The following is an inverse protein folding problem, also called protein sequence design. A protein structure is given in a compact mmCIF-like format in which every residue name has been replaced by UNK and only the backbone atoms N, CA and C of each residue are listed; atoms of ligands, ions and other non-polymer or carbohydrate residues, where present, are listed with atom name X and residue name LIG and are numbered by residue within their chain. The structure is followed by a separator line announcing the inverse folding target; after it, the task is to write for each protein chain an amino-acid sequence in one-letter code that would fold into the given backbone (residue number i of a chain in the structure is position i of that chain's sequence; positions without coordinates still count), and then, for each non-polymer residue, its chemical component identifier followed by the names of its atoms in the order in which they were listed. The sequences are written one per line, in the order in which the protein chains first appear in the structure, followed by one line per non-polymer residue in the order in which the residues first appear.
data_IF_702205451610
#
_entry.id   IF_702205451610
#
_cell.length_a   1.000
_cell.length_b   1.000
_cell.length_c   1.000
_cell.angle_alpha   90.00
_cell.angle_beta   90.00
_cell.angle_gamma   90.00
#
_symmetry.space_group_name_H-M   'P 1'
#
loop_
_entity.id
_entity.type
_entity.pdbx_description
1 polymer ?
#
# COMPACT_ATOMS: atom_id res chain seq x y z
N UNK A 1 39.84 1.72 25.55
CA UNK A 1 39.68 3.28 24.83
C UNK A 1 39.83 3.12 23.33
N UNK A 2 41.11 3.19 23.17
CA UNK A 2 41.49 3.12 21.60
C UNK A 2 40.98 1.99 20.69
N UNK A 3 41.59 0.47 21.36
CA UNK A 3 40.76 -0.59 20.43
C UNK A 3 38.94 -0.52 20.17
N UNK A 4 38.47 0.06 21.38
CA UNK A 4 36.96 0.33 21.69
C UNK A 4 36.85 1.38 20.23
N UNK A 5 37.13 2.36 19.92
CA UNK A 5 37.19 3.25 19.35
C UNK A 5 37.15 2.74 17.84
N UNK A 6 38.36 2.34 17.59
CA UNK A 6 38.24 1.57 16.31
C UNK A 6 37.55 0.35 15.90
N UNK A 7 36.59 -0.03 17.08
CA UNK A 7 35.82 -1.25 16.88
C UNK A 7 34.76 -1.14 16.59
N UNK A 8 34.01 0.61 17.03
CA UNK A 8 33.04 1.30 17.08
C UNK A 8 33.29 1.88 15.51
N UNK A 9 34.00 2.55 15.27
CA UNK A 9 33.93 2.88 13.70
C UNK A 9 33.81 1.99 12.55
N UNK A 10 34.43 0.41 12.67
CA UNK A 10 34.23 -0.57 12.18
C UNK A 10 32.56 -0.58 11.61
N UNK A 11 32.17 -0.75 13.10
CA UNK A 11 30.75 -1.33 12.85
C UNK A 11 29.97 -0.31 12.89
N UNK A 12 30.04 0.87 12.43
CA UNK A 12 29.37 1.83 12.20
C UNK A 12 29.74 2.04 10.73
N UNK A 13 30.50 1.96 9.87
CA UNK A 13 31.45 1.11 8.39
C UNK A 13 29.99 0.05 8.07
N UNK A 14 30.50 -0.81 8.61
CA UNK A 14 29.42 -2.02 8.01
C UNK A 14 27.74 -1.57 8.63
N UNK A 15 27.42 -0.78 9.38
CA UNK A 15 25.90 -0.57 9.36
C UNK A 15 25.72 1.04 8.17
N UNK A 16 26.43 1.72 7.89
CA UNK A 16 26.38 2.73 6.35
C UNK A 16 25.93 1.72 5.04
N UNK A 17 27.19 0.78 5.07
CA UNK A 17 27.27 -0.69 3.78
C UNK A 17 25.87 -1.11 3.89
N UNK A 18 25.28 -1.67 4.95
CA UNK A 18 23.80 -2.48 5.12
C UNK A 18 22.57 -1.61 5.42
N UNK A 19 22.75 -0.13 5.90
CA UNK A 19 21.77 0.27 5.52
C UNK A 19 21.68 1.01 4.20
N UNK A 20 23.07 1.41 3.35
CA UNK A 20 23.01 1.76 1.87
C UNK A 20 22.61 0.69 0.80
N UNK A 21 22.64 -0.24 1.32
CA UNK A 21 22.09 -1.41 0.29
C UNK A 21 20.66 -1.18 0.70
N UNK A 22 20.47 -1.57 1.36
CA UNK A 22 18.10 -1.18 2.35
C UNK A 22 17.76 -0.25 1.46
N UNK A 23 18.40 1.08 1.59
CA UNK A 23 18.38 2.06 0.47
C UNK A 23 18.11 2.44 -0.78
N UNK A 24 19.27 1.87 -1.33
CA UNK A 24 19.26 1.66 -2.55
C UNK A 24 17.60 0.51 -3.35
N UNK A 25 17.76 -0.51 -2.25
CA UNK A 25 16.49 -1.32 -3.01
C UNK A 25 15.31 -1.09 -2.84
N UNK A 26 15.28 -0.15 -1.74
CA UNK A 26 14.13 0.88 -1.90
C UNK A 26 13.83 2.16 -2.42
N UNK A 27 14.86 2.63 -2.64
CA UNK A 27 14.91 3.74 -3.76
C UNK A 27 14.87 3.13 -5.01
N UNK A 28 15.20 1.97 -5.73
CA UNK A 28 14.65 1.61 -6.66
C UNK A 28 13.20 1.27 -6.69
N UNK A 29 12.63 0.51 -5.93
CA UNK A 29 11.55 -0.08 -5.81
C UNK A 29 10.65 1.32 -6.08
N UNK A 30 11.02 2.71 -4.43
CA UNK A 30 10.10 3.80 -4.91
C UNK A 30 9.69 4.27 -6.65
N UNK A 31 10.26 4.08 -7.56
CA UNK A 31 9.99 4.57 -8.93
C UNK A 31 9.24 3.95 -9.96
N UNK A 32 8.42 2.48 -9.29
CA UNK A 32 7.67 1.32 -9.48
C UNK A 32 6.65 1.90 -9.20
N UNK A 33 5.90 3.03 -8.40
CA UNK A 33 4.42 3.53 -8.32
C UNK A 33 4.12 4.58 -9.20
N UNK A 34 3.17 4.56 -10.06
CA UNK A 34 2.41 5.49 -11.33
C UNK A 34 2.78 6.79 -10.43
N UNK A 35 3.42 7.75 -11.68
CA UNK A 35 3.51 9.23 -10.64
C UNK A 35 4.46 9.37 -9.60
N UNK A 36 4.82 9.08 -9.22
CA UNK A 36 6.02 8.87 -8.23
C UNK A 36 7.37 9.67 -8.63
N UNK A 37 7.95 9.63 -10.32
CA UNK A 37 8.89 10.23 -10.59
C UNK A 37 8.86 12.04 -10.51
N UNK A 38 7.39 12.28 -9.87
CA UNK A 38 6.70 13.85 -10.27
C UNK A 38 6.60 14.04 -8.70
N UNK A 39 5.92 13.63 -8.24
CA UNK A 39 5.06 13.68 -6.69
C UNK A 39 6.74 14.23 -6.04
N UNK A 40 6.42 15.51 -5.38
CA UNK A 40 6.73 15.94 -4.33
C UNK A 40 7.32 14.98 -3.27
N UNK A 41 5.84 15.01 -2.61
CA UNK A 41 5.88 13.98 -1.60
C UNK A 41 6.83 12.36 -1.48
N UNK A 42 7.28 12.03 -2.39
CA UNK A 42 7.27 10.82 -2.51
C UNK A 42 9.00 11.20 -2.78
N UNK A 43 9.70 12.12 -3.16
CA UNK A 43 10.97 12.88 -3.19
C UNK A 43 11.00 13.27 -1.64
N UNK A 44 10.52 13.55 -0.96
CA UNK A 44 10.85 14.70 0.43
C UNK A 44 10.81 12.62 1.30
N UNK A 45 9.76 12.01 1.15
CA UNK A 45 10.26 10.68 1.78
C UNK A 45 10.77 10.08 1.28
N UNK A 46 11.82 9.64 0.33
CA UNK A 46 12.88 9.36 -0.54
C UNK A 46 14.11 9.77 0.41
N UNK A 47 14.34 11.10 0.55
CA UNK A 47 15.47 11.81 1.11
C UNK A 47 15.32 11.59 2.40
N UNK A 48 14.23 11.50 3.49
CA UNK A 48 13.52 11.27 4.70
C UNK A 48 14.41 9.49 5.30
N UNK A 49 14.70 8.78 4.29
CA UNK A 49 14.60 7.16 4.58
C UNK A 49 16.55 7.16 4.14
N UNK A 50 16.75 8.65 3.42
CA UNK A 50 18.44 8.87 3.19
C UNK A 50 19.20 9.41 4.54
N UNK A 51 18.51 9.91 5.15
CA UNK A 51 19.04 10.66 6.50
C UNK A 51 19.51 10.16 7.66
N UNK A 52 19.00 8.44 7.70
CA UNK A 52 20.12 7.78 9.02
C UNK A 52 21.38 7.74 8.37
N UNK A 53 21.70 7.60 7.19
CA UNK A 53 22.87 7.30 6.32
C UNK A 53 24.02 8.41 6.51
N UNK A 54 23.36 9.76 6.22
CA UNK A 54 23.94 11.25 6.43
C UNK A 54 24.34 11.36 8.08
N UNK A 55 23.64 10.58 9.25
CA UNK A 55 24.41 11.20 10.56
C UNK A 55 25.20 9.68 10.66
N UNK A 56 25.06 8.89 10.40
CA UNK A 56 26.15 7.79 10.30
C UNK A 56 27.75 8.25 9.47
N UNK A 57 27.60 9.09 8.65
CA UNK A 57 28.53 9.00 7.97
C UNK A 57 29.47 10.65 8.64
N UNK A 58 28.58 11.66 9.24
CA UNK A 58 29.43 12.82 9.90
C UNK A 58 29.14 12.36 11.02
N UNK A 59 28.62 11.53 12.22
CA UNK A 59 29.49 10.70 13.12
C UNK A 59 30.94 10.10 12.92
N UNK A 60 30.75 9.26 11.91
CA UNK A 60 32.08 8.85 11.38
C UNK A 60 33.15 9.35 11.12
N UNK A 61 33.15 10.81 10.57
CA UNK A 61 33.90 11.51 10.11
C UNK A 61 34.68 12.14 11.49
N UNK A 62 33.25 12.43 12.38
CA UNK A 62 33.81 13.58 13.72
C UNK A 62 34.59 12.43 14.21
N UNK A 63 34.13 11.19 14.53
CA UNK A 63 34.58 10.01 15.43
C UNK A 63 36.28 9.81 14.93
N UNK A 64 36.69 9.78 13.72
CA UNK A 64 37.79 9.72 12.97
C UNK A 64 38.59 11.04 13.51
N UNK A 65 38.25 11.91 12.96
CA UNK A 65 39.03 13.55 13.71
C UNK A 65 38.95 13.41 15.52
N UNK A 66 38.11 12.59 16.08
CA UNK A 66 38.68 12.80 17.39
C UNK A 66 39.69 11.66 17.92
N UNK A 67 39.57 10.84 16.76
CA UNK A 67 40.96 9.69 17.04
C UNK A 67 41.91 10.00 16.98
N UNK A 68 42.19 10.52 15.97
CA UNK A 68 43.48 10.90 15.40
C UNK A 68 44.18 12.06 16.21
N UNK A 69 43.31 12.77 16.79
CA UNK A 69 43.73 14.22 17.65
C UNK A 69 43.85 13.29 19.89
N UNK A 70 43.71 12.03 19.38
CA UNK A 70 44.01 11.06 20.80
C UNK A 70 43.08 11.47 21.61
N UNK A 71 41.64 11.83 21.27
CA UNK A 71 40.46 12.34 22.29
C UNK A 71 39.56 10.83 22.41
N UNK A 72 40.20 9.49 22.65
CA UNK A 72 39.56 8.56 22.60
C UNK A 72 37.98 8.42 22.97
N UNK A 73 37.88 8.97 24.29
CA UNK A 73 36.64 8.78 24.90
C UNK A 73 35.66 9.71 23.76
N UNK A 74 36.01 10.75 23.19
CA UNK A 74 35.06 11.05 22.26
C UNK A 74 34.11 10.46 21.19
N UNK A 75 35.57 9.66 20.51
CA UNK A 75 35.58 8.69 19.64
C UNK A 75 34.45 8.09 19.80
N UNK A 76 34.69 7.59 20.92
CA UNK A 76 33.73 5.91 21.37
C UNK A 76 31.98 6.72 21.56
N UNK A 77 31.74 7.98 22.67
CA UNK A 77 30.74 8.22 22.42
C UNK A 77 30.20 8.88 20.92
N UNK A 78 30.82 9.40 19.90
CA UNK A 78 30.27 9.08 18.49
C UNK A 78 29.85 7.98 17.76
N UNK A 79 31.26 7.24 17.88
CA UNK A 79 30.55 6.13 17.11
C UNK A 79 29.84 5.36 17.92
N UNK A 80 29.09 5.36 19.30
CA UNK A 80 27.84 4.81 19.96
C UNK A 80 26.26 5.33 19.14
N UNK A 81 26.40 6.15 18.18
CA UNK A 81 25.54 7.14 18.00
C UNK A 81 24.96 5.62 16.52
N UNK A 82 25.64 5.13 16.07
CA UNK A 82 25.25 4.27 15.07
C UNK A 82 24.12 3.05 15.57
N UNK A 83 24.72 2.69 16.70
CA UNK A 83 24.01 1.58 17.34
C UNK A 83 22.58 1.64 18.05
N UNK A 84 22.78 2.59 18.92
CA UNK A 84 21.63 3.80 19.46
C UNK A 84 20.65 3.71 18.79
N UNK A 85 20.84 4.66 17.38
CA UNK A 85 19.96 4.79 16.42
C UNK A 85 19.46 3.62 15.51
N UNK A 86 19.93 2.33 15.46
CA UNK A 86 19.96 1.28 14.38
C UNK A 86 18.69 0.79 15.48
N UNK A 87 18.78 0.69 16.96
CA UNK A 87 18.14 0.04 17.72
C UNK A 87 17.02 0.70 17.87
N UNK A 88 16.90 1.98 17.80
CA UNK A 88 15.16 2.68 18.04
C UNK A 88 14.84 2.59 16.54
N UNK A 89 15.39 2.65 15.50
CA UNK A 89 14.33 2.89 13.60
C UNK A 89 13.96 0.87 14.28
N UNK A 90 14.63 0.01 14.64
CA UNK A 90 14.31 -1.36 14.73
C UNK A 90 13.14 -1.76 15.40
N UNK A 91 13.22 -0.71 16.43
CA UNK A 91 11.84 -1.03 17.62
C UNK A 91 11.01 -0.37 16.93
N UNK A 92 11.13 1.05 16.44
CA UNK A 92 9.79 1.55 16.28
C UNK A 92 8.82 0.77 14.34
N UNK A 93 10.19 0.22 13.76
CA UNK A 93 9.72 -0.75 12.75
C UNK A 93 9.14 -2.01 13.51
N UNK A 94 9.07 -2.57 13.84
CA UNK A 94 8.64 -3.64 15.08
C UNK A 94 7.48 -3.46 15.38
N UNK A 95 7.29 -2.02 15.95
CA UNK A 95 6.03 -1.33 16.63
C UNK A 95 5.03 -1.17 15.38
N UNK A 96 5.58 -0.66 14.53
CA UNK A 96 4.92 -0.01 13.61
C UNK A 96 4.04 -2.03 12.66
N UNK A 97 4.97 -2.53 12.15
CA UNK A 97 4.81 -3.94 11.56
C UNK A 97 3.54 -4.83 12.52
N UNK A 98 3.53 -4.60 13.50
CA UNK A 98 2.84 -5.13 14.40
C UNK A 98 1.38 -4.47 14.20
N UNK A 99 1.49 -3.69 14.39
CA UNK A 99 -0.15 -2.48 14.12
C UNK A 99 -0.57 -2.82 12.56
N UNK A 100 0.39 -2.85 11.57
CA UNK A 100 -0.20 -2.99 10.10
C UNK A 100 -0.51 -4.22 10.08
N UNK A 101 0.00 -5.44 10.71
CA UNK A 101 -0.43 -6.51 10.76
C UNK A 101 -1.86 -6.88 11.66
N UNK A 102 -2.28 -6.30 12.74
CA UNK A 102 -3.69 -6.01 13.30
C UNK A 102 -4.40 -5.72 12.14
N UNK A 103 -4.46 -4.03 11.78
CA UNK A 103 -5.08 -3.73 10.52
C UNK A 103 -5.06 -5.02 9.56
N UNK A 104 -4.38 -5.39 8.90
CA UNK A 104 -4.73 -6.65 8.15
C UNK A 104 -5.42 -7.98 8.33
N UNK A 105 -5.68 -8.05 9.48
CA UNK A 105 -6.06 -9.16 10.39
C UNK A 105 -7.34 -8.24 10.00
N UNK A 106 -7.87 -7.56 10.56
CA UNK A 106 -8.87 -7.01 10.99
C UNK A 106 -9.62 -6.77 9.65
N UNK A 107 -9.16 -6.06 8.65
CA UNK A 107 -9.58 -6.11 7.20
C UNK A 107 -10.15 -7.40 6.50
N UNK A 108 -9.01 -8.22 7.13
CA UNK A 108 -9.28 -10.10 6.66
C UNK A 108 -10.62 -10.63 6.84
N UNK A 109 -10.75 -10.42 8.41
CA UNK A 109 -11.84 -11.05 9.59
C UNK A 109 -12.70 -10.30 8.44
N UNK A 110 -12.91 -8.57 8.68
CA UNK A 110 -14.41 -7.93 8.37
C UNK A 110 -14.55 -8.50 6.32
N UNK A 111 -13.55 -8.84 5.95
CA UNK A 111 -14.13 -9.33 4.68
C UNK A 111 -14.82 -10.46 4.25
N UNK A 112 -14.33 -11.51 5.87
CA UNK A 112 -14.48 -13.00 5.70
C UNK A 112 -16.12 -12.75 6.31
N UNK A 113 -16.61 -11.97 7.30
CA UNK A 113 -17.54 -11.42 7.99
C UNK A 113 -18.72 -11.37 6.37
N UNK A 114 -18.38 -10.46 5.55
CA UNK A 114 -18.75 -9.85 4.26
C UNK A 114 -19.48 -10.92 3.66
N UNK A 115 -18.55 -11.76 3.60
CA UNK A 115 -18.50 -12.98 2.23
C UNK A 115 -19.73 -13.78 3.36
N UNK A 116 -19.68 -14.40 4.35
CA UNK A 116 -20.58 -14.73 5.02
C UNK A 116 -21.96 -14.04 5.09
N UNK A 117 -21.95 -13.06 5.37
CA UNK A 117 -23.53 -12.34 5.14
C UNK A 117 -24.15 -11.83 3.79
N UNK A 118 -23.28 -11.71 2.87
CA UNK A 118 -23.85 -11.75 1.38
C UNK A 118 -22.72 -12.25 0.68
N UNK A 119 -23.51 -12.88 -0.61
CA UNK A 119 -23.13 -13.94 -1.32
C UNK A 119 -22.43 -12.95 -2.35
N UNK A 120 -21.71 -13.31 -3.38
CA UNK A 120 -21.41 -12.62 -4.84
C UNK A 120 -22.67 -12.72 -5.49
N UNK A 121 -23.49 -11.24 -5.95
CA UNK A 121 -24.66 -11.69 -6.55
C UNK A 121 -24.33 -11.18 -8.04
N UNK A 122 -25.05 -11.75 -9.58
CA UNK A 122 -25.14 -11.84 -10.42
C UNK A 122 -26.36 -11.26 -11.09
N UNK A 123 -25.80 -10.42 -11.75
CA UNK A 123 -27.45 -10.00 -12.71
C UNK A 123 -26.97 -9.76 -13.88
N UNK A 124 -27.55 -10.19 -15.08
CA UNK A 124 -27.85 -10.83 -16.34
C UNK A 124 -28.75 -9.88 -17.26
N UNK A 125 -28.26 -9.71 -17.89
CA UNK A 125 -29.24 -8.73 -19.57
C UNK A 125 -29.16 -9.52 -20.83
N UNK A 126 -29.39 -10.10 -21.44
CA UNK A 126 -29.27 -10.31 -23.01
C UNK A 126 -30.06 -9.38 -23.78
N UNK A 127 -28.43 -8.93 -24.53
CA UNK A 127 -29.18 -7.95 -25.90
C UNK A 127 -28.63 -8.12 -27.07
N UNK A 128 -29.06 -8.62 -28.00
CA UNK A 128 -28.89 -8.21 -29.22
C UNK A 128 -27.46 -9.20 -29.71
N UNK A 129 -27.18 -10.40 -28.80
CA UNK A 129 -26.16 -11.70 -29.13
C UNK A 129 -25.01 -11.77 -27.71
N UNK A 130 -24.98 -10.60 -27.42
CA UNK A 130 -24.43 -9.76 -26.03
C UNK A 130 -25.07 -10.70 -24.74
N UNK A 131 -23.85 -10.90 -23.82
CA UNK A 131 -24.58 -11.46 -22.64
C UNK A 131 -23.50 -10.16 -21.24
N UNK A 132 -24.78 -9.41 -21.13
CA UNK A 132 -24.41 -8.53 -19.85
C UNK A 132 -24.52 -8.86 -18.30
N UNK A 133 -22.99 -8.86 -17.58
CA UNK A 133 -23.43 -8.89 -16.24
C UNK A 133 -23.08 -7.73 -15.50
N UNK A 134 -23.74 -7.56 -14.37
CA UNK A 134 -23.54 -6.65 -13.60
C UNK A 134 -23.05 -7.82 -12.41
N UNK A 135 -21.46 -7.86 -11.85
CA UNK A 135 -21.85 -8.60 -10.54
C UNK A 135 -21.56 -7.41 -9.08
N UNK A 136 -21.80 -8.16 -7.99
CA UNK A 136 -21.82 -7.39 -6.82
C UNK A 136 -21.09 -8.17 -5.64
N UNK A 137 -19.70 -7.65 -5.73
CA UNK A 137 -19.17 -8.18 -4.59
C UNK A 137 -19.40 -8.24 -3.00
N UNK A 138 -18.94 -9.08 -2.50
CA UNK A 138 -19.12 -9.02 -0.92
C UNK A 138 -18.64 -7.14 -0.55
N UNK A 139 -17.49 -7.12 -0.56
CA UNK A 139 -16.92 -6.13 -0.04
C UNK A 139 -17.32 -5.12 -0.67
N UNK A 140 -18.85 -4.86 -1.43
CA UNK A 140 -19.31 -3.71 -1.78
C UNK A 140 -18.67 -3.21 -3.30
N UNK A 141 -17.85 -3.58 -4.28
CA UNK A 141 -17.36 -3.29 -5.60
C UNK A 141 -18.60 -4.15 -6.36
N UNK A 142 -19.20 -3.19 -7.78
CA UNK A 142 -20.08 -3.26 -8.29
C UNK A 142 -18.98 -2.76 -9.62
N UNK A 143 -19.34 -3.85 -10.59
CA UNK A 143 -18.40 -4.40 -11.83
C UNK A 143 -19.85 -4.32 -13.09
N UNK A 144 -19.56 -4.08 -14.27
CA UNK A 144 -20.34 -4.29 -15.39
C UNK A 144 -19.20 -4.93 -16.17
N UNK A 145 -19.60 -6.00 -16.82
CA UNK A 145 -19.06 -6.76 -17.05
C UNK A 145 -19.48 -7.07 -18.90
N UNK A 146 -19.20 -6.93 -20.08
CA UNK A 146 -20.07 -7.09 -20.95
C UNK A 146 -19.46 -8.26 -21.97
N UNK A 147 -20.13 -9.19 -22.26
CA UNK A 147 -20.06 -10.87 -22.81
C UNK A 147 -20.22 -10.57 -24.38
N UNK A 148 -19.33 -10.39 -25.32
CA UNK A 148 -19.20 -10.40 -26.86
C UNK A 148 -18.57 -12.04 -26.93
N UNK A 149 -19.00 -13.09 -26.56
CA UNK A 149 -17.67 -13.88 -27.57
C UNK A 149 -16.70 -14.05 -27.53
N UNK A 150 -16.41 -13.37 -26.36
CA UNK A 150 -14.61 -13.40 -25.82
C UNK A 150 -14.64 -14.11 -24.24
N UNK A 151 -13.66 -14.80 -23.49
CA UNK A 151 -13.49 -14.97 -22.37
C UNK A 151 -13.58 -13.69 -21.52
N UNK A 152 -13.11 -12.85 -21.78
CA UNK A 152 -13.06 -11.55 -20.46
C UNK A 152 -12.53 -10.23 -21.52
N UNK A 153 -14.47 -9.34 -21.58
CA UNK A 153 -14.27 -8.28 -21.93
C UNK A 153 -14.99 -7.72 -20.16
N UNK A 154 -13.96 -6.98 -19.42
CA UNK A 154 -13.97 -6.22 -18.20
C UNK A 154 -14.19 -4.92 -18.69
N UNK A 155 -15.51 -4.35 -18.51
CA UNK A 155 -15.88 -2.41 -18.66
C UNK A 155 -15.59 -1.88 -17.31
N UNK A 156 -14.48 -2.26 -16.20
CA UNK A 156 -14.29 -1.60 -15.44
C UNK A 156 -15.59 -1.86 -14.13
N UNK A 157 -14.72 -0.76 -12.60
CA UNK A 157 -15.85 -0.51 -11.66
C UNK A 157 -17.36 0.12 -12.20
N UNK A 158 -18.02 -0.16 -11.86
CA UNK A 158 -19.48 0.57 -12.44
C UNK A 158 -19.46 1.88 -10.92
N UNK A 159 -18.97 1.40 -9.70
CA UNK A 159 -19.70 2.07 -8.82
C UNK A 159 -18.81 1.34 -7.56
N UNK A 160 -18.91 1.93 -6.68
CA UNK A 160 -19.08 1.87 -4.98
C UNK A 160 -20.14 1.28 -4.28
N UNK A 161 -20.93 0.07 -3.26
CA UNK A 161 -21.84 -0.03 -2.59
C UNK A 161 -21.20 0.35 -1.60
N UNK A 162 -22.50 1.32 -0.81
CA UNK A 162 -22.19 2.14 0.83
C UNK A 162 -22.12 0.86 1.35
N UNK A 163 -21.80 0.95 2.58
CA UNK A 163 -21.43 0.44 3.72
C UNK A 163 -22.72 -0.44 4.34
N UNK A 164 -23.88 0.19 4.37
CA UNK A 164 -25.09 -0.29 4.73
C UNK A 164 -25.76 -1.03 3.27
N UNK A 165 -25.25 -1.88 2.32
CA UNK A 165 -25.43 -2.20 1.25
C UNK A 165 -26.69 -1.81 0.12
N UNK A 166 -27.38 -0.50 0.49
CA UNK A 166 -28.74 -0.12 0.04
C UNK A 166 -27.97 0.38 -1.13
N UNK A 167 -26.99 1.47 -1.08
CA UNK A 167 -26.88 2.64 -2.33
C UNK A 167 -26.00 2.17 -3.02
N UNK A 168 -26.15 2.53 -4.44
CA UNK A 168 -25.03 2.35 -5.17
C UNK A 168 -24.24 3.93 -5.64
N UNK A 169 -23.18 4.31 -5.63
CA UNK A 169 -22.26 5.50 -5.90
C UNK A 169 -21.81 5.08 -7.38
N UNK A 170 -23.15 5.31 -8.71
CA UNK A 170 -22.43 5.18 -9.91
C UNK A 170 -21.32 6.03 -10.39
N UNK A 171 -20.10 5.47 -10.67
CA UNK A 171 -19.05 6.53 -11.02
C UNK A 171 -18.93 6.39 -12.48
N UNK A 172 -19.23 7.80 -12.85
CA UNK A 172 -19.26 8.48 -14.40
C UNK A 172 -17.64 8.23 -14.58
N UNK A 173 -16.57 7.31 -14.85
CA UNK A 173 -15.70 7.20 -15.21
C UNK A 173 -15.42 6.63 -16.64
N UNK A 174 -14.34 7.38 -17.69
CA UNK A 174 -14.30 7.27 -19.15
C UNK A 174 -14.48 5.58 -19.66
N UNK A 175 -14.17 4.94 -18.73
CA UNK A 175 -14.20 3.50 -19.34
C UNK A 175 -16.14 3.03 -19.04
N UNK A 176 -16.83 3.45 -17.83
CA UNK A 176 -18.24 2.96 -17.66
C UNK A 176 -18.74 3.30 -18.76
N UNK A 177 -18.78 2.09 -19.42
CA UNK A 177 -19.86 2.44 -20.72
C UNK A 177 -21.39 2.07 -20.84
N UNK A 178 -21.94 1.96 -19.34
CA UNK A 178 -23.37 1.34 -19.11
C UNK A 178 -24.04 2.64 -18.87
N UNK A 179 -25.20 3.36 -19.69
CA UNK A 179 -26.03 4.11 -19.20
C UNK A 179 -26.26 3.78 -17.38
N UNK A 180 -27.18 4.71 -16.54
CA UNK A 180 -27.99 4.11 -15.75
C UNK A 180 -29.26 3.77 -16.56
N UNK A 181 -29.99 4.46 -16.78
CA UNK A 181 -31.20 3.85 -17.43
C UNK A 181 -31.01 2.27 -17.72
N UNK A 182 -30.00 1.67 -18.26
CA UNK A 182 -29.84 0.36 -18.76
C UNK A 182 -30.04 -0.58 -17.72
N UNK A 183 -29.84 0.52 -16.11
CA UNK A 183 -29.76 -1.05 -15.12
C UNK A 183 -30.88 -1.68 -14.57
N UNK A 184 -32.23 -1.31 -15.26
CA UNK A 184 -33.28 -1.78 -14.87
C UNK A 184 -33.75 -3.02 -15.79
N UNK A 185 -32.81 -3.14 -16.95
CA UNK A 185 -33.08 -4.64 -17.43
C UNK A 185 -32.04 -5.54 -16.90
N UNK A 186 -30.82 -5.44 -16.04
CA UNK A 186 -30.02 -6.60 -15.70
C UNK A 186 -31.14 -7.48 -14.22
N UNK A 187 -31.26 -8.64 -14.67
CA UNK A 187 -32.12 -9.16 -14.01
C UNK A 187 -30.90 -10.35 -13.03
N UNK A 188 -31.38 -11.11 -11.98
CA UNK A 188 -30.68 -12.27 -11.60
C UNK A 188 -31.18 -13.63 -11.27
N UNK A 189 -31.00 -14.82 -11.15
CA UNK A 189 -31.74 -15.98 -11.49
C UNK A 189 -33.47 -16.16 -10.67
N UNK A 190 -33.46 -15.25 -10.35
CA UNK A 190 -34.58 -15.31 -9.17
C UNK A 190 -35.89 -14.32 -9.75
N UNK A 191 -35.25 -13.39 -10.60
CA UNK A 191 -36.38 -12.44 -11.58
C UNK A 191 -36.24 -10.83 -10.75
N UNK A 192 -35.44 -11.07 -10.05
CA UNK A 192 -35.32 -9.40 -9.15
C UNK A 192 -34.43 -8.88 -10.29
N UNK A 193 -34.99 -7.48 -10.59
CA UNK A 193 -34.51 -6.23 -11.38
C UNK A 193 -33.17 -5.66 -10.24
N UNK A 194 -32.03 -5.56 -10.85
CA UNK A 194 -30.54 -4.71 -10.17
C UNK A 194 -31.59 -3.60 -9.32
N UNK A 195 -31.90 -2.77 -9.39
CA UNK A 195 -32.71 -1.40 -9.28
C UNK A 195 -33.64 -1.61 -8.22
N UNK A 196 -34.24 -2.29 -8.10
CA UNK A 196 -34.78 -2.76 -7.00
C UNK A 196 -34.16 -3.95 -5.65
N UNK A 197 -33.00 -4.20 -5.70
CA UNK A 197 -31.83 -4.54 -5.10
C UNK A 197 -31.43 -3.34 -4.24
N UNK A 198 -30.97 -2.17 -4.96
CA UNK A 198 -30.63 -1.31 -4.82
C UNK A 198 -31.40 0.22 -4.91
N UNK A 199 -32.55 0.07 -4.36
CA UNK A 199 -33.52 1.16 -4.73
C UNK A 199 -33.22 2.21 -3.90
N UNK A 200 -32.29 3.17 -4.34
CA UNK A 200 -32.82 4.66 -3.56
C UNK A 200 -34.29 5.30 -2.76
N UNK A 201 -34.28 5.66 -1.76
CA UNK A 201 -35.37 6.32 -1.33
C UNK A 201 -34.63 7.75 -1.11
#
# INVERSE_FOLDING_TARGET
MKTLAILLMLLTIVMIVGFGLFFLLGFAMSFDAPGSTTDPKAWGMRLLIASPLLIFLVCLILAWKAYAGGYYGKSVLLGTVAPVVCIALYAWMSITSMASMKQYNDQVAKEEEMKAKYPVEKYIRTADGVSDTIIVWPNGIVAYRLNIGMEFPWNGPLGELSEDRKTITYDRRPDTKLPIEELYHFMDSEGRIFTNVYAVQ
#
